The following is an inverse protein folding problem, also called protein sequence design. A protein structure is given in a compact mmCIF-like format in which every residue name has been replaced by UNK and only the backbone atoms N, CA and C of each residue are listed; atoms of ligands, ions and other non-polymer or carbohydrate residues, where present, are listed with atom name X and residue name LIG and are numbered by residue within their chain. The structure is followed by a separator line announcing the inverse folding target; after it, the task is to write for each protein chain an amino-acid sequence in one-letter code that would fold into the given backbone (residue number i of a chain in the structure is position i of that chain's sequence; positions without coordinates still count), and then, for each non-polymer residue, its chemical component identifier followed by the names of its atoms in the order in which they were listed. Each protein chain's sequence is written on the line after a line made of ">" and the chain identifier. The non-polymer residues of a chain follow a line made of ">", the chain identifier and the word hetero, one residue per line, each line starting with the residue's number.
data_IF_300013915484
#
_entry.id   IF_300013915484
#
_cell.length_a   1.000
_cell.length_b   1.000
_cell.length_c   1.000
_cell.angle_alpha   90.00
_cell.angle_beta   90.00
_cell.angle_gamma   90.00
#
_symmetry.space_group_name_H-M   'P 1'
#
loop_
_entity.id
_entity.type
_entity.pdbx_description
1 polymer ?
#
# COMPACT_ATOMS: atom_id res chain seq x y z
N UNK A 1 -4.69 5.66 4.66
CA UNK A 1 -5.30 4.56 4.24
C UNK A 1 -5.08 3.21 4.64
N UNK A 2 -6.23 2.03 4.35
CA UNK A 2 -5.64 1.14 4.65
C UNK A 2 -5.18 0.03 4.07
N UNK A 3 -4.81 -0.79 4.40
CA UNK A 3 -3.96 -2.42 3.54
C UNK A 3 -4.54 -3.26 4.03
N UNK A 4 -5.62 -4.51 2.98
CA UNK A 4 -6.24 -5.26 3.27
C UNK A 4 -5.44 -6.64 3.02
N UNK A 5 -5.03 -7.60 4.21
CA UNK A 5 -4.25 -8.92 3.94
C UNK A 5 -5.05 -10.26 3.87
N UNK A 6 -4.67 -11.40 3.91
CA UNK A 6 -4.89 -12.57 4.50
C UNK A 6 -3.87 -13.40 5.27
N UNK A 7 -4.85 -13.57 6.49
CA UNK A 7 -3.55 -14.47 7.42
C UNK A 7 -3.46 -15.73 7.69
N UNK A 8 -2.38 -16.51 7.82
CA UNK A 8 -2.23 -18.09 7.79
C UNK A 8 -3.81 -19.01 7.90
N UNK A 9 -4.68 -18.59 8.75
CA UNK A 9 -5.67 -19.46 8.75
C UNK A 9 -7.06 -18.99 7.62
N UNK A 10 -6.49 -17.96 6.60
CA UNK A 10 -7.95 -17.29 5.56
C UNK A 10 -8.38 -16.58 6.34
N UNK A 11 -8.70 -15.37 7.47
CA UNK A 11 -9.16 -14.80 7.68
C UNK A 11 -8.32 -13.15 7.79
N UNK A 12 -9.37 -12.25 6.98
CA UNK A 12 -8.96 -11.09 6.54
C UNK A 12 -7.93 -10.22 7.58
N UNK A 13 -7.45 -9.28 7.31
CA UNK A 13 -6.98 -8.63 8.14
C UNK A 13 -6.51 -7.09 7.40
N UNK A 14 -7.01 -5.65 8.19
CA UNK A 14 -7.30 -4.20 7.77
C UNK A 14 -6.17 -3.83 8.39
N UNK A 15 -5.36 -2.93 8.00
CA UNK A 15 -4.37 -2.25 8.81
C UNK A 15 -4.19 -0.77 8.36
N UNK A 16 -4.26 0.00 9.11
CA UNK A 16 -4.23 1.37 8.76
C UNK A 16 -2.71 1.72 8.38
N UNK A 17 -2.75 2.50 6.83
CA UNK A 17 -0.93 2.70 6.73
C UNK A 17 -0.83 3.76 5.96
N UNK A 18 0.35 4.72 6.50
CA UNK A 18 0.58 6.01 5.72
C UNK A 18 1.23 5.18 4.80
N UNK A 19 1.30 6.02 3.42
CA UNK A 19 1.58 5.66 2.44
C UNK A 19 2.22 7.03 0.99
N UNK A 20 2.64 6.89 0.48
CA UNK A 20 3.28 7.67 -0.59
C UNK A 20 3.51 7.34 -1.88
N UNK A 21 3.11 7.97 -3.24
CA UNK A 21 3.00 7.76 -4.27
C UNK A 21 3.99 7.78 -4.83
N UNK A 22 4.72 6.83 -5.83
CA UNK A 22 6.13 7.30 -6.36
C UNK A 22 6.20 6.46 -7.73
N UNK A 23 5.51 7.40 -9.23
CA UNK A 23 5.25 6.89 -10.51
C UNK A 23 3.74 6.29 -10.43
N UNK A 24 4.01 5.38 -11.23
CA UNK A 24 2.68 4.30 -11.10
C UNK A 24 2.67 2.98 -10.00
N UNK A 25 3.30 3.28 -8.45
CA UNK A 25 3.39 3.11 -7.83
C UNK A 25 2.75 3.40 -6.52
N UNK A 26 2.39 2.77 -4.87
CA UNK A 26 2.21 2.89 -3.63
C UNK A 26 3.54 2.69 -3.22
N UNK A 27 3.69 3.20 -2.13
CA UNK A 27 4.78 2.69 -1.06
C UNK A 27 4.71 3.16 0.22
N UNK A 28 5.21 2.41 0.93
CA UNK A 28 5.06 2.30 2.58
C UNK A 28 6.27 1.99 3.34
N UNK A 29 6.34 2.46 4.55
CA UNK A 29 7.30 1.64 5.63
C UNK A 29 6.80 1.14 6.19
N UNK A 30 6.98 0.12 6.82
CA UNK A 30 6.64 -0.88 8.07
C UNK A 30 7.96 -2.33 8.49
N UNK A 31 7.49 -2.64 9.14
CA UNK A 31 8.34 -3.97 9.59
C UNK A 31 8.25 -5.05 9.25
N UNK A 32 9.34 -6.11 8.30
CA UNK A 32 9.26 -7.01 8.17
C UNK A 32 8.45 -8.10 8.56
N UNK A 33 8.25 -7.88 10.12
CA UNK A 33 7.74 -9.01 11.15
C UNK A 33 6.75 -8.66 11.63
N UNK A 34 5.67 -7.45 10.64
CA UNK A 34 4.38 -7.18 11.42
C UNK A 34 3.58 -8.08 10.33
N UNK A 35 2.42 -8.39 11.43
CA UNK A 35 1.29 -9.47 9.83
C UNK A 35 1.23 -8.98 8.73
N UNK A 36 0.81 -7.76 8.69
CA UNK A 36 0.73 -7.30 7.46
C UNK A 36 1.68 -7.65 6.14
N UNK A 37 3.03 -7.76 6.70
CA UNK A 37 3.84 -7.53 6.05
C UNK A 37 4.14 -9.08 5.84
N UNK A 38 4.31 -9.95 6.44
CA UNK A 38 4.32 -10.84 5.98
C UNK A 38 3.08 -11.77 5.37
N UNK A 39 1.87 -11.49 5.87
CA UNK A 39 0.98 -11.85 4.92
C UNK A 39 1.00 -11.50 3.56
N UNK A 40 1.79 -10.23 3.03
CA UNK A 40 1.95 -9.75 1.98
C UNK A 40 3.02 -10.54 1.25
N UNK A 41 3.83 -10.91 2.02
CA UNK A 41 5.07 -11.61 1.18
C UNK A 41 4.64 -13.11 0.95
N UNK A 42 3.73 -13.64 1.64
CA UNK A 42 3.10 -15.34 1.61
C UNK A 42 2.58 -15.72 0.27
N UNK A 43 1.95 -13.81 -0.45
CA UNK A 43 1.08 -14.46 -1.33
C UNK A 43 1.83 -13.66 -2.43
N UNK A 44 2.19 -12.53 -2.25
CA UNK A 44 2.17 -11.00 -2.73
C UNK A 44 1.25 -10.27 -2.32
N UNK A 45 -0.56 -10.82 -2.34
CA UNK A 45 -1.86 -10.28 -2.53
C UNK A 45 -2.11 -8.82 -1.64
N UNK A 46 -2.89 -8.20 -2.20
CA UNK A 46 -3.65 -7.00 -0.98
C UNK A 46 -4.04 -6.82 -1.68
N UNK A 47 -5.37 -5.94 -0.92
CA UNK A 47 -6.15 -4.93 -1.59
C UNK A 47 -5.52 -3.44 -0.74
N UNK A 48 -5.49 -2.21 -1.31
CA UNK A 48 -5.72 -0.72 -0.92
C UNK A 48 -6.45 -0.37 -0.87
N UNK A 49 -6.84 0.85 0.35
CA UNK A 49 -7.95 1.67 -0.21
C UNK A 49 -7.17 3.07 0.57
N UNK A 50 -7.79 4.17 -0.11
CA UNK A 50 -7.27 5.33 0.06
C UNK A 50 -8.69 6.16 0.25
N UNK A 51 -9.48 7.43 0.91
CA UNK A 51 -10.47 7.80 1.09
C UNK A 51 -10.35 9.16 1.36
N UNK A 52 -11.35 9.88 1.30
CA UNK A 52 -11.38 11.08 1.93
C UNK A 52 -12.76 11.28 2.15
N UNK A 53 -13.15 12.74 3.05
CA UNK A 53 -14.11 13.13 3.65
C UNK A 53 -15.17 13.42 2.34
N UNK A 54 -14.95 13.44 1.56
CA UNK A 54 -15.87 13.83 0.30
C UNK A 54 -16.90 12.48 -0.10
N UNK A 55 -16.47 11.07 0.27
CA UNK A 55 -17.42 9.73 -0.12
C UNK A 55 -16.65 9.07 -1.67
N UNK A 56 -15.21 9.78 -1.38
CA UNK A 56 -14.36 9.55 -2.93
C UNK A 56 -13.35 8.69 -2.10
N UNK A 57 -13.40 7.48 -3.31
CA UNK A 57 -12.45 6.02 -2.45
C UNK A 57 -11.70 5.54 -4.05
N UNK A 58 -10.34 5.47 -3.86
CA UNK A 58 -9.77 4.33 -4.49
C UNK A 58 -9.34 3.27 -3.97
N UNK A 59 -9.83 2.12 -4.54
CA UNK A 59 -9.22 0.53 -4.56
C UNK A 59 -8.43 0.50 -5.13
N UNK A 60 -7.04 -0.26 -4.56
CA UNK A 60 -5.82 -1.22 -5.52
C UNK A 60 -6.00 -2.29 -5.27
N UNK A 61 -6.29 -3.32 -5.93
CA UNK A 61 -5.84 -4.91 -6.29
C UNK A 61 -4.74 -4.90 -6.57
N UNK A 62 -4.14 -5.30 -6.00
CA UNK A 62 -2.14 -5.16 -6.17
C UNK A 62 -1.06 -6.47 -5.31
N UNK A 63 0.03 -6.37 -6.09
CA UNK A 63 1.18 -7.49 -5.43
C UNK A 63 2.08 -6.50 -4.75
N UNK A 64 1.89 -6.81 -3.34
CA UNK A 64 3.08 -6.38 -2.55
C UNK A 64 4.54 -7.04 -2.71
N UNK A 65 5.32 -6.05 -3.00
CA UNK A 65 7.00 -6.39 -3.24
C UNK A 65 8.27 -5.66 -2.28
N UNK A 66 8.87 -5.97 -2.15
CA UNK A 66 9.89 -5.46 -1.43
C UNK A 66 10.62 -4.35 -2.52
N UNK A 67 10.79 -2.78 -2.29
CA UNK A 67 11.44 -2.11 -2.79
C UNK A 67 12.71 -2.33 -3.31
N UNK A 68 13.24 -2.45 -4.55
CA UNK A 68 14.56 -2.08 -5.14
C UNK A 68 15.74 -1.27 -4.41
N UNK A 69 16.95 -1.56 -3.90
CA UNK A 69 17.60 -0.75 -3.37
C UNK A 69 17.96 0.39 -3.90
N UNK A 70 17.60 0.43 -5.50
CA UNK A 70 18.19 1.46 -5.99
C UNK A 70 16.92 2.85 -5.85
N UNK A 71 15.76 1.97 -5.44
CA UNK A 71 14.64 3.13 -5.67
C UNK A 71 14.11 4.19 -4.06
N UNK A 72 15.31 3.31 -3.45
CA UNK A 72 14.83 3.70 -1.78
C UNK A 72 14.96 5.41 -1.43
N UNK A 73 16.00 5.71 -2.12
CA UNK A 73 16.32 7.70 -2.01
C UNK A 73 14.88 7.68 -2.80
N UNK A 74 14.46 7.75 -3.85
CA UNK A 74 13.81 8.73 -4.17
C UNK A 74 11.80 7.97 -3.43
N UNK A 75 11.84 6.80 -3.26
CA UNK A 75 10.66 6.76 -2.42
C UNK A 75 10.57 7.63 -0.90
N UNK A 76 11.88 7.49 -0.22
CA UNK A 76 12.29 8.38 0.98
C UNK A 76 11.44 10.02 0.64
N UNK A 77 12.07 9.98 -0.38
CA UNK A 77 12.21 11.95 -0.62
C UNK A 77 10.47 11.97 -1.10
N UNK A 78 9.72 11.03 -1.69
CA UNK A 78 8.18 11.29 -1.80
C UNK A 78 7.43 10.88 -0.37
N UNK A 79 7.69 10.15 0.20
CA UNK A 79 7.12 9.99 1.85
C UNK A 79 7.37 10.77 2.71
N UNK A 80 8.66 11.66 2.71
CA UNK A 80 8.45 12.76 3.14
C UNK A 80 8.14 14.19 2.81
N UNK A 81 7.84 14.40 1.75
CA UNK A 81 7.56 15.27 1.18
C UNK A 81 5.56 15.04 1.27
N UNK A 82 5.12 14.36 1.64
CA UNK A 82 3.47 13.48 1.79
C UNK A 82 3.34 13.84 3.06
N UNK A 83 4.83 13.50 3.80
CA UNK A 83 3.72 13.40 5.39
C UNK A 83 5.03 14.45 6.72
N UNK A 84 5.75 14.88 5.41
CA UNK A 84 6.54 16.14 5.95
C UNK A 84 7.83 15.11 7.50
N UNK A 85 7.43 15.77 8.75
CA UNK A 85 7.90 15.01 9.93
C UNK A 85 7.95 13.57 10.21
N UNK A 86 6.70 13.32 9.87
CA UNK A 86 5.89 11.82 10.34
C UNK A 86 6.91 10.72 9.50
N UNK A 87 7.92 9.86 10.65
CA UNK A 87 8.45 8.48 10.08
C UNK A 87 8.08 7.44 10.98
N UNK A 88 7.75 6.28 10.43
CA UNK A 88 7.14 4.92 11.22
C UNK A 88 8.60 4.96 12.36
N UNK A 89 7.92 4.85 13.90
CA UNK A 89 9.00 4.23 14.45
C UNK A 89 9.30 3.15 14.39
N UNK A 90 9.98 2.06 13.71
CA UNK A 90 10.42 1.09 12.77
C UNK A 90 12.05 0.67 13.46
N UNK A 91 12.26 -0.16 13.96
CA UNK A 91 13.74 -1.39 14.50
C UNK A 91 14.68 -1.39 13.50
N UNK A 92 13.63 -1.55 12.19
CA UNK A 92 14.21 -2.26 10.98
C UNK A 92 13.31 -2.30 10.24
N UNK A 93 13.82 -0.77 9.40
CA UNK A 93 12.56 -0.82 8.42
C UNK A 93 12.76 -0.66 7.19
N UNK A 94 11.91 -1.62 6.38
CA UNK A 94 11.21 -1.76 5.16
C UNK A 94 10.36 -0.63 3.80
N UNK A 95 10.96 -0.81 2.93
CA UNK A 95 9.87 -0.24 2.18
C UNK A 95 9.43 -1.14 1.00
N UNK A 96 8.25 -1.38 1.39
CA UNK A 96 7.56 -1.76 0.20
C UNK A 96 6.21 -1.10 -1.04
N UNK A 97 6.15 -1.63 -1.97
CA UNK A 97 5.88 -1.06 -2.97
C UNK A 97 5.07 -1.95 -3.69
N UNK A 98 3.75 -1.51 -4.06
CA UNK A 98 2.62 -2.29 -5.10
C UNK A 98 2.14 -0.89 -5.84
N UNK A 99 2.46 -2.20 -7.25
CA UNK A 99 1.88 -0.90 -8.46
C UNK A 99 0.40 -1.00 -8.49
N UNK A 100 -0.15 0.40 -8.95
CA UNK A 100 -1.20 1.02 -8.71
C UNK A 100 -2.55 0.22 -9.97
N UNK A 101 -1.87 -0.17 -11.25
CA UNK A 101 -2.40 -0.67 -12.19
C UNK A 101 -3.37 -0.22 -13.01
N UNK A 102 -4.65 -0.92 -13.72
CA UNK A 102 -5.42 0.07 -14.76
C UNK A 102 -6.63 -0.24 -13.78
N UNK A 103 -7.55 0.73 -13.93
CA UNK A 103 -8.49 1.18 -13.79
C UNK A 103 -9.26 0.08 -14.10
N UNK A 104 -10.31 -0.65 -13.44
CA UNK A 104 -11.21 -1.96 -13.84
C UNK A 104 -13.03 -1.33 -13.98
N UNK A 105 -13.36 -0.97 -14.78
CA UNK A 105 -14.75 -0.23 -15.02
C UNK A 105 -16.03 -1.33 -14.86
N UNK A 106 -15.18 -2.04 -14.82
CA UNK A 106 -16.09 -3.38 -14.25
C UNK A 106 -16.94 -3.18 -12.65
N UNK A 107 -15.86 -2.80 -11.95
CA UNK A 107 -16.22 -2.50 -10.62
C UNK A 107 -16.30 -1.13 -10.11
N UNK A 108 -15.60 -0.32 -11.00
CA UNK A 108 -15.77 1.49 -10.54
C UNK A 108 -17.05 1.55 -10.88
N UNK A 109 -17.82 2.61 -9.38
CA UNK A 109 -19.26 2.76 -9.60
C UNK A 109 -18.89 4.34 -9.09
N UNK A 110 -19.13 5.41 -9.98
CA UNK A 110 -19.36 7.04 -9.43
C UNK A 110 -18.04 7.37 -9.01
N UNK A 111 -17.72 7.43 -7.67
CA UNK A 111 -16.57 8.01 -7.07
C UNK A 111 -15.96 7.13 -6.15
N UNK A 112 -15.66 5.86 -6.43
CA UNK A 112 -15.13 4.50 -6.07
C UNK A 112 -14.50 3.83 -7.32
N UNK A 113 -13.23 4.25 -7.10
CA UNK A 113 -12.35 3.91 -8.92
C UNK A 113 -11.63 2.74 -8.27
N UNK A 114 -11.84 1.75 -8.92
CA UNK A 114 -11.39 0.11 -8.81
C UNK A 114 -10.27 0.27 -9.70
N UNK A 115 -8.79 -0.35 -9.54
CA UNK A 115 -7.14 -0.45 -9.99
C UNK A 115 -7.24 -2.01 -9.76
N UNK A 116 -6.74 -2.63 -10.94
CA UNK A 116 -5.82 -3.71 -10.90
C UNK A 116 -4.70 -3.92 -11.30
N UNK A 117 -3.73 -4.54 -10.46
CA UNK A 117 -2.38 -4.25 -11.14
C UNK A 117 -1.94 -5.49 -12.05
#
# INVERSE_FOLDING_TARGET
>A
GALATVNVDRTPLVTPLHFARLGDSIVWISEPTARHSENAFRNGKAEFVVWDDKKRAVFLKTNVTELPESEKEAAMAAYKEKLADFMPRCQNPQIYVAPIGELDEKTTTGNWLHFIA
#
